data_IF_825653199702
#
_entry.id   IF_825653199702
#
_cell.length_a   1.000
_cell.length_b   1.000
_cell.length_c   1.000
_cell.angle_alpha   90.00
_cell.angle_beta   90.00
_cell.angle_gamma   90.00
#
_symmetry.space_group_name_H-M   'P 1'
#
loop_
_entity.id
_entity.type
_entity.pdbx_description
1 polymer ?
#
# COMPACT_ATOMS: atom_id res chain seq x y z
N UNK A 1 -16.78 -4.03 -10.42
CA UNK A 1 -17.09 -3.81 -9.19
C UNK A 1 -15.98 -4.31 -8.39
N UNK A 2 -15.10 -3.07 -7.59
CA UNK A 2 -13.56 -3.51 -7.19
C UNK A 2 -14.62 -2.80 -5.99
N UNK A 3 -14.21 -3.65 -4.96
CA UNK A 3 -15.10 -3.77 -3.55
C UNK A 3 -14.35 -3.10 -2.55
N UNK A 4 -14.00 -1.69 -2.29
CA UNK A 4 -13.07 -1.11 -1.30
C UNK A 4 -13.31 -1.03 0.30
N UNK A 5 -12.25 -1.25 0.97
CA UNK A 5 -12.97 -1.13 2.41
C UNK A 5 -12.78 0.54 3.10
N UNK A 6 -13.48 0.67 3.40
CA UNK A 6 -13.18 1.79 4.54
C UNK A 6 -13.41 1.89 6.07
N UNK A 7 -12.29 2.44 6.63
CA UNK A 7 -12.97 2.25 8.12
C UNK A 7 -14.32 3.53 8.49
N UNK A 8 -15.28 2.59 9.00
CA UNK A 8 -16.68 2.80 9.06
C UNK A 8 -16.76 2.61 11.07
N UNK A 9 -17.03 3.42 11.58
CA UNK A 9 -17.50 2.66 13.16
C UNK A 9 -15.97 2.38 13.82
N UNK A 10 -15.00 3.35 13.70
CA UNK A 10 -13.72 2.27 14.20
C UNK A 10 -13.17 0.98 13.21
N UNK A 11 -13.80 0.13 12.84
CA UNK A 11 -13.29 -0.65 11.93
C UNK A 11 -13.77 -0.94 10.38
N UNK A 12 -12.89 -1.35 9.45
CA UNK A 12 -12.97 -1.65 8.11
C UNK A 12 -13.82 -2.14 7.57
N UNK A 13 -14.83 -1.71 6.81
CA UNK A 13 -16.20 -2.18 6.46
C UNK A 13 -15.53 -2.18 4.84
N UNK A 14 -16.66 -3.44 4.34
CA UNK A 14 -16.88 -3.38 2.93
C UNK A 14 -17.83 -2.14 2.57
N UNK A 15 -17.24 -1.09 1.76
CA UNK A 15 -18.19 -0.12 1.27
C UNK A 15 -19.55 -0.26 1.07
N UNK A 16 -19.80 -1.31 0.71
CA UNK A 16 -21.09 -1.40 0.60
C UNK A 16 -21.83 -1.61 1.58
N UNK A 17 -21.53 -1.65 2.92
CA UNK A 17 -22.21 -2.08 4.41
C UNK A 17 -22.20 -0.18 5.19
N UNK A 18 -21.20 0.71 4.33
CA UNK A 18 -21.29 1.54 4.75
C UNK A 18 -22.69 2.47 4.70
N UNK A 19 -23.62 2.58 5.84
CA UNK A 19 -25.03 3.65 5.60
C UNK A 19 -24.68 5.04 6.21
N UNK A 20 -26.38 5.75 6.25
CA UNK A 20 -26.34 7.00 6.77
C UNK A 20 -26.46 6.91 7.91
N UNK A 21 -25.60 7.68 9.14
CA UNK A 21 -25.38 8.22 10.38
C UNK A 21 -23.93 7.06 10.33
N UNK A 22 -23.27 6.41 9.61
CA UNK A 22 -22.13 5.58 10.18
C UNK A 22 -21.35 6.86 10.12
N UNK A 23 -19.97 6.75 10.73
CA UNK A 23 -19.12 7.73 10.84
C UNK A 23 -17.52 7.26 10.52
N UNK A 24 -17.12 7.91 8.90
CA UNK A 24 -16.14 7.60 8.39
C UNK A 24 -14.80 8.18 8.80
N UNK A 25 -13.29 7.40 8.74
CA UNK A 25 -12.48 8.27 9.68
C UNK A 25 -12.22 9.34 8.47
N UNK A 26 -11.25 10.30 9.13
CA UNK A 26 -11.06 11.70 8.61
C UNK A 26 -9.28 11.54 8.26
N UNK A 27 -8.86 11.70 7.15
CA UNK A 27 -7.36 12.14 6.79
C UNK A 27 -6.78 12.79 7.22
N UNK A 28 -7.01 13.46 8.27
CA UNK A 28 -6.61 14.13 9.02
C UNK A 28 -5.84 13.80 10.26
N UNK A 29 -5.97 12.44 10.48
CA UNK A 29 -5.13 11.45 11.51
C UNK A 29 -5.06 10.30 10.84
N UNK A 30 -4.23 9.71 9.99
CA UNK A 30 -3.80 7.84 9.89
C UNK A 30 -4.44 6.69 10.94
N UNK A 31 -5.14 6.93 11.57
CA UNK A 31 -5.12 6.14 12.69
C UNK A 31 -6.94 5.98 12.95
N UNK A 32 -7.26 4.86 12.83
CA UNK A 32 -9.09 4.34 13.20
C UNK A 32 -9.37 5.16 14.55
N UNK A 33 -9.07 5.99 15.27
CA UNK A 33 -9.78 6.84 16.00
C UNK A 33 -10.07 7.93 16.48
N UNK A 34 -9.79 8.48 14.80
CA UNK A 34 -9.88 9.87 14.87
C UNK A 34 -11.34 10.44 14.48
N UNK A 35 -11.83 11.68 15.15
CA UNK A 35 -13.36 12.11 14.68
C UNK A 35 -13.54 11.82 13.53
N UNK A 36 -14.61 11.49 12.90
CA UNK A 36 -15.25 10.88 11.44
C UNK A 36 -16.17 11.93 10.99
N UNK A 37 -15.97 11.81 9.58
CA UNK A 37 -17.07 12.47 9.23
C UNK A 37 -18.51 11.60 9.03
N UNK A 38 -19.49 12.45 9.32
CA UNK A 38 -20.82 11.58 9.32
C UNK A 38 -21.42 11.30 7.85
N UNK A 39 -21.84 10.15 7.86
CA UNK A 39 -22.40 10.04 6.51
C UNK A 39 -23.86 10.64 6.57
N UNK A 40 -24.25 11.36 5.54
CA UNK A 40 -25.34 11.83 5.42
C UNK A 40 -26.45 11.34 4.01
N UNK A 41 -25.40 10.71 3.28
CA UNK A 41 -26.45 9.63 1.92
C UNK A 41 -25.21 9.28 1.48
N UNK A 42 -25.56 7.92 1.05
CA UNK A 42 -24.77 7.05 -0.25
C UNK A 42 -25.49 6.95 -1.13
N UNK A 43 -24.45 7.24 -2.10
CA UNK A 43 -24.51 6.64 -3.57
C UNK A 43 -23.74 6.05 -4.61
N UNK A 44 -24.24 5.07 -5.08
CA UNK A 44 -23.16 4.24 -6.42
C UNK A 44 -23.10 4.75 -7.41
N UNK A 45 -21.81 4.69 -7.87
CA UNK A 45 -21.07 5.11 -8.92
C UNK A 45 -20.19 4.48 -9.80
N UNK A 46 -19.83 4.31 -10.80
CA UNK A 46 -18.77 3.63 -11.12
C UNK A 46 -17.80 4.65 -11.90
N UNK A 47 -16.47 4.18 -11.74
CA UNK A 47 -15.23 4.89 -11.80
C UNK A 47 -14.02 4.22 -12.27
N UNK A 48 -13.23 4.80 -13.17
CA UNK A 48 -12.24 4.23 -13.37
C UNK A 48 -11.63 3.84 -12.02
N UNK A 49 -10.77 2.22 -11.84
CA UNK A 49 -9.75 1.93 -10.72
C UNK A 49 -8.54 2.08 -10.71
N UNK A 50 -8.07 3.20 -9.82
CA UNK A 50 -6.60 3.24 -10.09
C UNK A 50 -5.94 2.41 -8.39
N UNK A 51 -5.33 1.23 -8.98
CA UNK A 51 -4.54 0.45 -7.67
C UNK A 51 -3.20 1.41 -7.18
N UNK A 52 -3.40 2.42 -6.65
CA UNK A 52 -2.25 2.64 -5.65
C UNK A 52 -1.41 1.84 -4.79
N UNK A 53 -0.30 1.90 -5.10
CA UNK A 53 0.68 1.49 -3.96
C UNK A 53 1.39 2.32 -2.89
N UNK A 54 0.89 1.93 -1.84
CA UNK A 54 1.30 2.55 -0.68
C UNK A 54 1.78 1.91 0.16
N UNK A 55 2.69 3.12 1.36
CA UNK A 55 3.40 1.86 1.95
C UNK A 55 2.62 1.45 3.85
N UNK A 56 1.82 2.20 3.53
CA UNK A 56 0.78 1.77 4.77
C UNK A 56 -0.57 0.77 4.16
N UNK A 57 -1.00 0.29 3.29
CA UNK A 57 -2.03 -0.24 2.26
C UNK A 57 -2.92 0.91 3.01
N UNK A 58 -2.23 1.94 2.52
CA UNK A 58 -4.07 2.88 2.75
C UNK A 58 -3.81 4.02 1.66
N UNK A 59 -4.98 4.49 1.74
CA UNK A 59 -4.92 5.72 0.90
C UNK A 59 -6.36 6.81 1.22
N UNK A 60 -5.80 8.35 1.08
CA UNK A 60 -6.62 9.40 1.15
C UNK A 60 -7.76 9.63 -0.31
N UNK A 61 -9.19 9.50 0.37
CA UNK A 61 -9.89 9.55 -1.00
C UNK A 61 -11.08 10.55 -0.97
N UNK A 62 -10.90 11.53 -2.25
CA UNK A 62 -11.93 12.35 -1.97
C UNK A 62 -12.75 12.49 -3.10
N UNK A 63 -13.99 13.19 -3.00
CA UNK A 63 -14.76 13.51 -4.82
C UNK A 63 -14.42 14.17 -4.66
N UNK A 64 -14.71 15.22 -6.06
CA UNK A 64 -14.31 16.74 -6.33
C UNK A 64 -14.32 17.57 -5.42
N UNK A 65 -15.69 17.75 -4.11
CA UNK A 65 -15.95 18.40 -3.66
C UNK A 65 -15.37 18.14 -1.91
N UNK A 66 -15.21 17.04 -2.09
CA UNK A 66 -15.60 15.53 -0.90
C UNK A 66 -14.46 16.29 0.35
N UNK A 67 -14.51 15.63 1.58
CA UNK A 67 -13.17 15.84 2.30
C UNK A 67 -12.79 14.71 2.20
N UNK A 68 -11.66 14.42 2.25
CA UNK A 68 -10.61 13.04 2.15
C UNK A 68 -11.09 12.54 3.13
N UNK A 69 -11.41 11.03 3.02
CA UNK A 69 -11.75 9.75 4.39
C UNK A 69 -10.60 9.15 3.69
N UNK A 70 -10.02 7.78 4.77
CA UNK A 70 -9.39 6.74 4.81
C UNK A 70 -9.91 5.75 4.01
N UNK A 71 -9.33 4.84 3.07
CA UNK A 71 -9.80 3.80 2.00
C UNK A 71 -8.34 3.05 2.41
N UNK A 72 -8.83 1.71 2.45
CA UNK A 72 -7.55 0.86 2.15
C UNK A 72 -7.91 0.63 0.36
N UNK A 73 -6.20 0.37 0.00
CA UNK A 73 -5.60 0.22 -0.91
C UNK A 73 -5.97 -1.70 -1.50
N UNK A 74 -6.82 -1.96 -0.71
CA UNK A 74 -6.46 -3.51 -0.96
C UNK A 74 -8.18 -3.93 -1.65
N UNK A 75 -8.52 -4.30 -2.47
CA UNK A 75 -9.67 -5.36 -2.34
C UNK A 75 -10.37 -5.94 -1.46
N UNK A 76 -11.68 -6.23 -0.91
CA UNK A 76 -12.20 -6.34 -0.09
C UNK A 76 -12.22 -7.69 0.35
N UNK A 77 -11.88 -8.63 -0.47
CA UNK A 77 -11.61 -10.48 -0.69
C UNK A 77 -10.33 -10.67 0.33
N UNK A 78 -9.14 -9.80 -0.06
CA UNK A 78 -8.01 -9.62 0.83
C UNK A 78 -7.83 -9.06 1.76
N UNK A 79 -8.54 -7.97 1.58
CA UNK A 79 -7.94 -6.81 2.88
C UNK A 79 -7.86 -6.83 4.47
N UNK A 80 -8.87 -8.12 5.22
CA UNK A 80 -8.75 -8.35 6.16
C UNK A 80 -7.22 -9.02 6.78
N UNK A 81 -6.87 -9.52 5.71
CA UNK A 81 -5.73 -10.85 5.31
C UNK A 81 -4.57 -9.36 5.56
N UNK A 82 -4.59 -8.80 4.53
CA UNK A 82 -3.42 -7.86 4.17
C UNK A 82 -2.76 -6.82 5.19
N UNK A 83 -4.81 -6.25 6.29
CA UNK A 83 -4.38 -5.72 7.39
C UNK A 83 -3.82 -5.94 8.44
N UNK A 84 -3.67 -7.44 8.62
CA UNK A 84 -3.05 -8.28 9.80
C UNK A 84 -1.82 -8.77 9.15
N UNK A 85 -1.55 -8.51 8.27
CA UNK A 85 -0.15 -8.98 7.46
C UNK A 85 0.63 -8.11 7.90
N UNK A 86 2.10 -8.20 8.42
CA UNK A 86 3.02 -7.11 8.82
C UNK A 86 3.77 -6.60 8.02
N UNK A 87 3.26 -5.37 7.20
CA UNK A 87 3.31 -4.60 6.05
C UNK A 87 4.88 -4.37 5.72
N UNK A 88 5.74 -3.89 7.34
CA UNK A 88 6.72 -3.74 7.33
C UNK A 88 8.06 -4.94 6.86
N UNK A 89 7.32 -5.89 6.74
CA UNK A 89 8.06 -6.93 5.92
C UNK A 89 7.65 -7.41 4.82
N UNK A 90 6.81 -6.69 3.77
CA UNK A 90 6.81 -6.55 2.59
C UNK A 90 7.80 -5.55 1.85
N UNK A 91 8.71 -6.30 1.32
CA UNK A 91 10.03 -5.62 0.12
C UNK A 91 9.79 -5.03 -0.78
N UNK A 92 7.88 -5.51 -1.23
CA UNK A 92 7.64 -4.98 -2.99
C UNK A 92 7.34 -3.33 -1.92
N UNK A 93 6.55 -3.24 -0.90
CA UNK A 93 6.37 -1.35 -0.18
C UNK A 93 7.41 -0.86 -0.20
N UNK A 94 8.23 -1.60 0.61
CA UNK A 94 9.38 -0.53 0.95
C UNK A 94 10.14 0.14 -0.55
N UNK A 95 9.87 -0.97 -1.95
CA UNK A 95 10.43 -0.52 -3.47
C UNK A 95 9.59 0.49 -3.61
N UNK A 96 8.22 0.42 -3.24
CA UNK A 96 7.58 1.39 -3.84
C UNK A 96 7.40 2.54 -2.98
N UNK A 97 8.10 2.46 -2.00
CA UNK A 97 8.51 4.24 -0.88
C UNK A 97 9.70 4.79 -1.57
N UNK A 98 11.31 3.96 -1.99
CA UNK A 98 12.09 4.27 -2.71
C UNK A 98 11.74 4.91 -4.39
N UNK A 99 11.09 4.36 -5.00
CA UNK A 99 10.77 4.50 -6.06
C UNK A 99 9.31 4.27 -6.94
N UNK A 100 8.40 5.48 -6.25
CA UNK A 100 6.80 5.51 -6.13
C UNK A 100 6.88 4.96 -7.66
N UNK A 101 7.29 6.07 -8.50
CA UNK A 101 6.90 6.34 -9.97
C UNK A 101 7.39 5.03 -10.60
N UNK A 102 8.48 4.21 -10.66
CA UNK A 102 8.88 3.15 -11.45
C UNK A 102 7.96 2.06 -10.78
N UNK A 103 7.72 1.58 -9.97
CA UNK A 103 7.20 0.47 -9.13
C UNK A 103 5.49 0.70 -9.23
N UNK A 104 4.99 2.05 -9.77
CA UNK A 104 3.73 2.31 -10.06
C UNK A 104 3.83 1.80 -11.71
N UNK A 105 5.12 2.16 -12.45
CA UNK A 105 4.49 1.73 -14.29
C UNK A 105 5.02 0.33 -14.16
N UNK A 106 5.39 -0.11 -13.23
CA UNK A 106 5.75 -1.46 -13.55
C UNK A 106 4.32 -2.53 -13.37
N UNK A 107 3.66 -1.64 -12.17
CA UNK A 107 2.73 -2.50 -11.49
C UNK A 107 1.55 -2.30 -12.97
N UNK A 108 0.92 -1.11 -13.06
CA UNK A 108 0.52 -0.89 -14.13
C UNK A 108 0.65 -1.73 -15.57
N UNK A 109 1.77 -2.24 -16.11
CA UNK A 109 2.61 -2.98 -17.08
C UNK A 109 2.10 -4.23 -16.87
N UNK A 110 2.68 -4.48 -16.00
CA UNK A 110 3.10 -6.30 -16.09
C UNK A 110 2.02 -6.90 -15.23
N UNK A 111 1.52 -6.13 -13.99
CA UNK A 111 0.73 -6.90 -12.48
C UNK A 111 -0.80 -6.63 -12.77
N UNK A 112 -1.16 -5.66 -13.22
CA UNK A 112 -2.28 -5.19 -13.20
C UNK A 112 -3.17 -6.27 -14.57
N UNK A 113 -2.37 -6.71 -15.44
CA UNK A 113 -3.44 -7.40 -16.14
C UNK A 113 -3.07 -8.81 -15.64
N UNK A 114 -2.71 -9.35 -14.95
CA UNK A 114 -2.66 -10.90 -14.15
C UNK A 114 -4.48 -10.78 -13.52
N UNK A 115 -5.03 -12.36 -13.48
CA UNK A 115 -6.28 -12.33 -13.48
C UNK A 115 -5.93 -12.89 -11.59
N UNK A 116 -5.93 -12.15 -10.85
CA UNK A 116 -5.53 -12.36 -9.40
C UNK A 116 -7.53 -11.82 -8.85
N UNK A 117 -7.70 -11.23 -9.79
CA UNK A 117 -9.71 -11.18 -9.19
C UNK A 117 -10.14 -12.98 -8.78
N UNK A 118 -9.52 -13.98 -9.44
CA UNK A 118 -9.83 -15.16 -9.20
C UNK A 118 -9.36 -16.25 -8.48
N UNK A 119 -8.06 -15.55 -7.63
CA UNK A 119 -7.47 -16.18 -6.07
C UNK A 119 -8.20 -16.64 -5.19
N UNK A 120 -9.40 -17.97 -5.00
CA UNK A 120 -9.45 -18.50 -3.91
C UNK A 120 -8.65 -17.65 -2.80
N UNK A 121 -10.05 -16.81 -2.17
CA UNK A 121 -9.67 -15.78 -0.73
C UNK A 121 -9.59 -17.07 -0.10
N UNK A 122 -7.40 -16.88 0.05
CA UNK A 122 -7.06 -18.02 0.30
C UNK A 122 -7.38 -19.18 1.71
N UNK A 123 -8.04 -20.30 1.16
CA UNK A 123 -8.86 -20.84 2.33
C UNK A 123 -7.96 -22.06 3.11
N UNK A 124 -6.72 -21.49 3.58
CA UNK A 124 -6.04 -21.88 3.69
C UNK A 124 -5.25 -21.21 5.49
N UNK A 125 -5.13 -22.29 6.61
CA UNK A 125 -5.26 -21.29 7.70
C UNK A 125 -4.04 -19.50 7.46
N UNK A 126 -4.13 -18.94 8.19
CA UNK A 126 -3.71 -17.68 8.10
C UNK A 126 -1.81 -17.61 8.23
N UNK A 127 -1.06 -18.62 8.81
CA UNK A 127 0.11 -18.50 9.16
C UNK A 127 0.57 -19.13 7.40
N UNK A 128 -0.48 -20.00 6.89
CA UNK A 128 0.15 -20.09 5.79
C UNK A 128 -0.47 -19.33 4.03
N UNK A 129 -1.68 -18.52 4.58
CA UNK A 129 -1.89 -17.23 4.25
C UNK A 129 -0.47 -16.17 3.84
N UNK A 130 -0.39 -15.77 5.07
CA UNK A 130 0.75 -14.61 5.57
C UNK A 130 2.41 -15.58 4.75
N UNK A 131 2.76 -16.72 5.13
CA UNK A 131 3.72 -17.20 3.55
C UNK A 131 3.77 -17.23 2.49
N UNK A 132 2.23 -17.03 2.06
CA UNK A 132 2.08 -17.00 0.50
C UNK A 132 2.10 -15.65 -0.02
N UNK A 133 1.21 -14.65 0.75
CA UNK A 133 1.63 -13.40 0.74
C UNK A 133 3.22 -12.79 0.54
N UNK A 134 3.76 -13.22 1.74
CA UNK A 134 5.62 -13.28 1.58
C UNK A 134 6.35 -13.31 0.34
N UNK A 135 5.78 -14.38 -0.15
CA UNK A 135 6.43 -15.09 -1.52
C UNK A 135 6.08 -14.67 -2.62
N UNK A 136 4.69 -13.72 -3.04
CA UNK A 136 3.85 -13.11 -3.59
C UNK A 136 4.75 -11.48 -3.70
N UNK A 137 4.94 -11.62 -2.49
CA UNK A 137 5.77 -10.19 -2.18
C UNK A 137 6.92 -9.77 -3.05
N UNK A 138 7.93 -11.00 -2.52
CA UNK A 138 9.26 -11.49 -2.89
C UNK A 138 9.12 -11.28 -4.17
N UNK A 139 8.19 -12.23 -4.95
CA UNK A 139 8.47 -12.68 -6.48
C UNK A 139 8.33 -10.92 -7.25
N UNK A 140 7.38 -10.42 -6.37
CA UNK A 140 7.23 -9.18 -7.20
C UNK A 140 8.10 -7.85 -7.52
N UNK A 141 9.02 -7.83 -5.95
CA UNK A 141 10.61 -7.32 -5.81
C UNK A 141 11.15 -8.03 -6.43
N UNK A 142 11.53 -9.09 -6.73
CA UNK A 142 12.56 -9.72 -7.61
C UNK A 142 12.38 -9.28 -9.22
N UNK A 143 10.99 -9.70 -9.82
CA UNK A 143 10.83 -9.07 -10.63
C UNK A 143 10.91 -7.85 -11.32
N UNK A 144 10.34 -7.00 -10.62
CA UNK A 144 10.98 -5.45 -10.49
C UNK A 144 12.23 -5.25 -10.22
N UNK A 145 13.11 -5.51 -9.86
CA UNK A 145 14.82 -5.49 -9.94
C UNK A 145 15.06 -6.29 -10.92
N UNK A 146 14.93 -7.24 -11.81
CA UNK A 146 15.17 -7.74 -12.98
C UNK A 146 14.97 -7.51 -14.45
N UNK A 147 13.46 -6.71 -14.04
CA UNK A 147 13.25 -5.16 -14.97
C UNK A 147 13.78 -4.09 -15.14
N UNK A 148 14.24 -3.67 -13.97
CA UNK A 148 15.13 -2.75 -13.51
C UNK A 148 16.35 -2.63 -14.18
N UNK A 149 16.67 -3.60 -14.09
CA UNK A 149 18.30 -4.41 -14.48
C UNK A 149 18.35 -4.33 -15.86
N UNK A 150 16.94 -5.21 -17.07
CA UNK A 150 17.36 -5.00 -18.06
C UNK A 150 17.15 -3.77 -18.88
N UNK A 151 16.82 -2.75 -17.98
CA UNK A 151 16.50 -1.58 -18.83
C UNK A 151 17.59 -0.31 -18.03
N UNK A 152 18.67 0.36 -18.98
CA UNK A 152 19.43 1.53 -18.37
C UNK A 152 18.81 2.19 -18.13
N UNK A 153 17.45 2.66 -17.63
CA UNK A 153 16.87 3.69 -16.95
C UNK A 153 17.02 3.18 -15.70
N UNK A 154 16.48 2.26 -15.49
CA UNK A 154 15.62 1.16 -14.19
C UNK A 154 17.69 1.24 -13.40
N UNK A 155 18.41 0.81 -14.08
CA UNK A 155 19.88 0.56 -13.86
C UNK A 155 20.34 1.73 -13.21
N UNK A 156 20.16 2.47 -13.39
CA UNK A 156 20.98 3.80 -12.91
C UNK A 156 20.02 4.49 -11.97
N UNK A 157 19.05 4.26 -12.16
CA UNK A 157 17.90 4.49 -10.68
C UNK A 157 18.12 3.80 -9.76
N UNK A 158 18.43 2.96 -9.95
CA UNK A 158 19.00 1.91 -8.56
C UNK A 158 20.22 2.01 -8.30
N UNK A 159 21.39 2.33 -9.54
CA UNK A 159 22.61 2.73 -8.57
C UNK A 159 22.52 4.21 -7.78
N UNK A 160 21.57 4.95 -7.92
CA UNK A 160 21.59 6.21 -7.69
C UNK A 160 21.20 5.87 -6.19
N UNK A 161 20.24 5.24 -5.82
CA UNK A 161 19.57 4.58 -4.54
C UNK A 161 20.71 4.31 -3.46
N UNK A 162 21.30 3.14 -4.28
CA UNK A 162 22.50 2.04 -3.51
C UNK A 162 23.52 3.12 -2.84
N UNK A 163 23.41 4.44 -4.15
CA UNK A 163 25.00 5.27 -3.28
C UNK A 163 24.72 6.27 -2.25
N UNK A 164 23.46 6.89 -2.79
CA UNK A 164 22.78 7.33 -1.55
C UNK A 164 22.28 6.49 -0.04
N UNK A 165 21.91 5.67 -0.18
CA UNK A 165 22.02 4.44 0.85
C UNK A 165 23.35 4.38 1.59
N UNK A 166 24.16 4.28 0.97
CA UNK A 166 25.56 4.17 1.51
C UNK A 166 26.42 5.37 1.72
N UNK A 167 25.81 6.72 1.40
CA UNK A 167 26.25 7.69 1.20
C UNK A 167 25.73 8.04 3.37
N UNK A 168 24.27 7.63 3.36
CA UNK A 168 23.11 8.08 4.60
C UNK A 168 23.56 7.17 5.53
N UNK A 169 24.32 5.72 5.05
CA UNK A 169 24.92 5.28 6.43
C UNK A 169 26.48 5.72 6.42
N UNK A 170 27.33 6.30 5.94
CA UNK A 170 28.63 6.79 6.45
C UNK A 170 28.51 8.01 6.80
N UNK A 171 27.56 8.72 6.68
CA UNK A 171 26.91 9.92 7.51
C UNK A 171 26.53 9.60 9.07
N UNK A 172 25.71 8.85 9.11
CA UNK A 172 25.46 7.87 10.53
C UNK A 172 26.29 7.83 11.18
N UNK A 173 27.61 6.56 10.95
CA UNK A 173 28.45 6.25 11.27
C UNK A 173 29.33 7.43 11.60
N UNK A 174 29.68 8.39 10.71
CA UNK A 174 30.27 9.33 11.22
C UNK A 174 30.19 10.11 12.23
N UNK A 175 28.85 11.11 12.55
CA UNK A 175 27.92 11.21 13.21
C UNK A 175 27.85 10.85 14.79
N UNK A 176 28.09 8.96 14.67
CA UNK A 176 28.11 8.79 15.43
C UNK A 176 29.46 8.12 16.58
N UNK A 177 30.83 8.08 15.48
CA UNK A 177 32.25 8.65 16.07
C UNK A 177 32.22 9.73 16.79
N UNK A 178 31.78 11.14 16.11
CA UNK A 178 31.94 12.13 16.81
C UNK A 178 30.92 12.07 18.06
N UNK A 179 29.81 11.40 18.44
CA UNK A 179 29.36 11.83 19.25
C UNK A 179 29.91 10.80 20.70
N UNK A 180 31.00 10.09 20.88
CA UNK A 180 31.41 9.11 21.50
C UNK A 180 32.73 9.90 22.45
N UNK A 181 33.42 10.96 21.52
CA UNK A 181 34.35 12.15 21.98
C UNK A 181 33.91 13.05 23.49
N UNK A 182 33.02 13.26 23.88
CA UNK A 182 32.50 14.45 24.75
C UNK A 182 31.99 13.04 26.35
#
# INVERSE_FOLDING_TARGET
VDHTRTPADGKFVAARKVKQGSKLASGSTGSTGSPGYDVTSVAISLHEIVNVMTTDSQILVAGVEGKPVVASTYPEWVSDLMHAYPVHLSVYSALSYLFPQQVQVFYDEYLEHLPFSNLPALAVPTPLAFVAIFAIDLTHAVAFALHSLASVEGFVVMLAAVALGLNGRLQVKARRLCSFEH
#
